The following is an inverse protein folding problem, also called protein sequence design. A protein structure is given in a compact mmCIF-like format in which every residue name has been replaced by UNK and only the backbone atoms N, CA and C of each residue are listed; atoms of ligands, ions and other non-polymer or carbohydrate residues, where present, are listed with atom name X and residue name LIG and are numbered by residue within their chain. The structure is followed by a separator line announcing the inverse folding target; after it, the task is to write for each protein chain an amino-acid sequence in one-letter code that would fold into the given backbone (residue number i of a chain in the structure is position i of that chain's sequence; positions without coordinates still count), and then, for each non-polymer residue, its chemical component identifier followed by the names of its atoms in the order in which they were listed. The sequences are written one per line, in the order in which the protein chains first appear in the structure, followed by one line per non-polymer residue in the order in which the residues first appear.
data_IF_933208807139
#
_entry.id   IF_933208807139
#
_cell.length_a   1.000
_cell.length_b   1.000
_cell.length_c   1.000
_cell.angle_alpha   90.00
_cell.angle_beta   90.00
_cell.angle_gamma   90.00
#
_symmetry.space_group_name_H-M   'P 1'
#
loop_
_entity.id
_entity.type
_entity.pdbx_description
1 polymer ?
#
# COMPACT_ATOMS: atom_id res chain seq x y z
N UNK A 1 4.44 -3.18 16.45
CA UNK A 1 5.29 -2.06 15.96
C UNK A 1 5.44 -0.93 16.73
N UNK A 2 6.71 0.08 16.40
CA UNK A 2 7.19 0.78 17.09
C UNK A 2 6.55 1.83 16.74
N UNK A 3 5.59 2.70 16.73
CA UNK A 3 5.47 4.24 16.05
C UNK A 3 6.62 5.38 16.15
N UNK A 4 6.42 5.81 14.85
CA UNK A 4 7.39 6.69 15.42
C UNK A 4 6.76 8.00 15.50
N UNK A 5 5.66 8.08 15.41
CA UNK A 5 5.04 9.16 15.65
C UNK A 5 5.19 9.91 17.54
N UNK A 6 6.01 10.60 17.77
CA UNK A 6 6.29 10.76 19.02
C UNK A 6 5.40 11.24 19.50
N UNK A 7 3.77 11.83 18.97
CA UNK A 7 2.70 12.19 19.71
C UNK A 7 1.38 12.04 19.26
N UNK A 8 1.25 10.70 18.94
CA UNK A 8 -0.44 10.78 17.78
C UNK A 8 -1.63 11.48 18.88
N UNK A 9 -2.14 11.91 18.05
CA UNK A 9 -3.51 12.49 18.58
C UNK A 9 -4.81 11.14 18.37
N UNK A 10 -4.08 10.11 17.29
CA UNK A 10 -5.28 9.25 17.54
C UNK A 10 -4.57 7.88 17.58
N UNK A 11 -5.18 6.68 17.82
CA UNK A 11 -4.19 5.13 17.36
C UNK A 11 -4.85 5.14 15.76
N UNK A 12 -5.29 5.91 15.04
CA UNK A 12 -5.17 5.59 13.56
C UNK A 12 -4.70 6.91 12.52
N UNK A 13 -3.42 7.21 13.25
CA UNK A 13 -2.86 9.03 12.40
C UNK A 13 -1.74 7.80 11.28
N UNK A 14 -1.71 6.67 11.50
CA UNK A 14 -0.64 5.86 10.86
C UNK A 14 -1.45 5.96 9.30
N UNK A 15 -2.44 6.85 9.02
CA UNK A 15 -3.67 6.20 8.02
C UNK A 15 -3.09 7.93 6.68
N UNK A 16 -3.61 8.85 7.77
CA UNK A 16 -3.19 9.74 6.39
C UNK A 16 -2.19 11.05 7.91
N UNK A 17 -1.35 11.69 6.86
CA UNK A 17 -0.52 13.33 7.33
C UNK A 17 -1.96 14.44 7.68
N UNK A 18 -2.98 14.59 7.15
CA UNK A 18 -4.08 15.47 7.32
C UNK A 18 -5.12 15.38 8.25
N UNK A 19 -4.91 15.77 9.60
CA UNK A 19 -5.37 15.50 10.39
C UNK A 19 -7.81 15.32 10.25
N UNK A 20 -7.87 16.51 9.16
CA UNK A 20 -9.27 16.01 8.85
C UNK A 20 -9.58 14.70 7.98
N UNK A 21 -8.99 13.72 7.48
CA UNK A 21 -8.85 12.86 7.13
C UNK A 21 -8.84 11.79 7.82
N UNK A 22 -8.52 12.16 8.73
CA UNK A 22 -8.28 10.78 9.86
C UNK A 22 -9.57 11.12 10.51
N UNK A 23 -9.98 12.09 10.90
CA UNK A 23 -11.05 12.75 11.92
C UNK A 23 -12.72 11.81 10.75
N UNK A 24 -12.66 12.11 9.45
CA UNK A 24 -13.75 11.76 8.58
C UNK A 24 -13.43 9.84 8.38
N UNK A 25 -12.34 9.41 9.06
CA UNK A 25 -12.37 7.75 9.23
C UNK A 25 -13.21 7.14 10.21
N UNK A 26 -12.85 8.29 11.29
CA UNK A 26 -13.53 7.75 12.63
C UNK A 26 -14.40 8.16 13.06
N UNK A 27 -15.03 9.55 12.38
CA UNK A 27 -16.81 9.81 12.06
C UNK A 27 -17.82 8.74 11.31
N UNK A 28 -16.95 8.04 10.53
CA UNK A 28 -17.55 7.01 9.06
C UNK A 28 -18.09 5.80 9.86
N UNK A 29 -19.51 5.58 10.58
CA UNK A 29 -20.14 4.17 10.90
C UNK A 29 -19.64 2.98 10.50
N UNK A 30 -19.16 2.82 8.88
CA UNK A 30 -19.00 1.82 8.15
C UNK A 30 -16.76 1.76 8.53
N UNK A 31 -16.32 2.68 9.44
CA UNK A 31 -14.80 2.49 9.45
C UNK A 31 -14.95 2.15 10.97
N UNK A 32 -13.69 1.72 11.62
CA UNK A 32 -13.20 1.61 12.17
C UNK A 32 -13.63 0.44 13.41
N UNK A 33 -14.62 -0.35 12.68
CA UNK A 33 -15.13 -1.63 13.41
C UNK A 33 -14.12 -3.03 13.81
N UNK A 34 -14.45 -3.86 14.92
CA UNK A 34 -13.41 -4.65 14.99
C UNK A 34 -14.10 -5.72 14.55
N UNK A 35 -13.15 -6.44 13.15
CA UNK A 35 -13.37 -7.40 12.86
C UNK A 35 -13.89 -8.67 13.40
N UNK A 36 -14.67 -10.13 12.49
CA UNK A 36 -14.42 -11.40 13.32
C UNK A 36 -13.14 -12.02 13.61
N UNK A 37 -12.90 -12.74 14.57
CA UNK A 37 -11.81 -13.64 14.75
C UNK A 37 -11.55 -14.69 13.31
N UNK A 38 -12.80 -15.20 12.27
CA UNK A 38 -11.87 -15.55 11.25
C UNK A 38 -11.87 -14.56 9.93
N UNK A 39 -12.17 -13.39 10.39
CA UNK A 39 -11.54 -12.46 9.17
C UNK A 39 -9.67 -12.36 10.17
N UNK A 40 -9.92 -12.02 10.72
CA UNK A 40 -8.16 -11.86 11.23
C UNK A 40 -7.57 -13.57 10.89
N UNK A 41 -7.75 -14.25 11.35
CA UNK A 41 -7.42 -15.76 10.95
C UNK A 41 -7.14 -15.46 9.29
N UNK A 42 -7.89 -15.60 8.67
CA UNK A 42 -7.87 -15.07 7.25
C UNK A 42 -6.66 -14.24 6.31
N UNK A 43 -6.74 -13.51 7.42
CA UNK A 43 -5.71 -11.89 6.92
C UNK A 43 -4.41 -12.50 6.80
N UNK A 44 -4.44 -13.05 8.52
CA UNK A 44 -3.25 -13.78 8.57
C UNK A 44 -2.46 -14.82 7.87
N UNK A 45 -3.14 -15.92 7.56
CA UNK A 45 -3.09 -16.86 6.43
C UNK A 45 -3.05 -16.33 5.14
N UNK A 46 -3.10 -15.16 4.84
CA UNK A 46 -2.66 -15.03 3.36
C UNK A 46 -1.34 -14.68 3.57
N UNK A 47 -1.40 -13.83 4.31
CA UNK A 47 -0.08 -12.56 4.39
C UNK A 47 1.06 -13.82 4.81
N UNK A 48 0.77 -14.73 5.55
CA UNK A 48 1.75 -15.93 5.90
C UNK A 48 2.40 -16.65 4.53
N UNK A 49 1.37 -16.74 3.26
CA UNK A 49 1.67 -17.37 2.15
C UNK A 49 2.12 -16.33 0.90
N UNK A 50 1.92 -14.96 1.34
CA UNK A 50 1.81 -14.41 0.07
C UNK A 50 3.72 -14.62 -0.60
N UNK A 51 4.30 -14.90 0.07
CA UNK A 51 5.88 -15.49 -0.17
C UNK A 51 6.11 -16.94 -0.80
N UNK A 52 5.04 -17.68 -0.40
CA UNK A 52 5.38 -19.37 -0.98
C UNK A 52 6.02 -18.98 -2.70
N UNK A 53 6.70 -19.55 -3.08
CA UNK A 53 7.60 -19.59 -4.31
C UNK A 53 6.59 -20.19 -4.81
N UNK A 54 6.01 -21.16 -4.75
CA UNK A 54 5.38 -21.75 -5.50
C UNK A 54 3.83 -21.12 -6.04
N UNK A 55 3.07 -20.07 -5.61
CA UNK A 55 2.41 -19.57 -6.02
C UNK A 55 3.27 -18.12 -6.73
N UNK A 56 4.02 -17.80 -6.02
CA UNK A 56 4.79 -16.88 -6.99
C UNK A 56 4.98 -17.15 -8.27
N UNK A 57 5.66 -17.70 -8.70
CA UNK A 57 5.96 -19.10 -10.00
C UNK A 57 4.43 -18.71 -10.88
N UNK A 58 3.16 -18.28 -10.57
CA UNK A 58 2.11 -18.41 -11.29
C UNK A 58 1.89 -17.54 -12.14
N UNK A 59 2.38 -16.40 -11.19
CA UNK A 59 2.63 -15.00 -11.88
C UNK A 59 2.76 -14.70 -13.22
N UNK A 60 1.85 -14.46 -14.21
CA UNK A 60 2.28 -14.12 -15.29
C UNK A 60 3.30 -13.15 -15.61
N UNK A 61 4.37 -13.81 -15.99
CA UNK A 61 6.05 -12.38 -16.09
C UNK A 61 5.75 -11.11 -16.77
N UNK A 62 4.54 -11.51 -17.69
CA UNK A 62 4.12 -10.44 -18.99
C UNK A 62 3.25 -9.30 -18.51
N UNK A 63 2.24 -9.43 -16.90
CA UNK A 63 2.07 -8.85 -16.55
C UNK A 63 2.46 -7.53 -15.92
N UNK A 64 1.98 -6.22 -16.55
CA UNK A 64 2.47 -4.94 -15.89
C UNK A 64 2.06 -4.49 -14.74
N UNK A 65 3.13 -4.50 -13.85
CA UNK A 65 2.77 -4.20 -12.04
C UNK A 65 3.39 -2.74 -11.77
N UNK A 66 2.17 -1.92 -11.18
CA UNK A 66 2.74 -0.93 -10.86
C UNK A 66 2.32 -1.16 -9.06
N UNK A 67 3.42 -0.43 -8.56
CA UNK A 67 3.87 -0.60 -7.12
C UNK A 67 4.36 0.82 -6.28
N UNK A 68 2.82 1.43 -5.48
CA UNK A 68 2.90 2.78 -5.07
C UNK A 68 2.76 3.31 -3.55
N UNK A 69 3.16 3.63 -2.94
CA UNK A 69 2.74 3.69 -1.73
C UNK A 69 3.50 4.87 -0.87
N UNK A 70 3.37 5.16 0.48
CA UNK A 70 3.98 5.98 1.32
C UNK A 70 5.13 5.85 1.86
N UNK A 71 6.18 6.61 2.11
CA UNK A 71 7.54 6.50 2.64
C UNK A 71 7.42 6.99 4.15
N UNK A 72 6.20 7.06 4.89
CA UNK A 72 5.79 7.76 5.82
C UNK A 72 5.04 6.05 6.37
N UNK A 73 4.75 5.25 5.41
CA UNK A 73 3.59 3.94 5.95
C UNK A 73 4.12 3.12 6.63
N UNK A 74 3.83 2.43 7.88
CA UNK A 74 4.55 1.53 8.88
C UNK A 74 3.72 0.25 8.65
N UNK A 75 3.14 -0.04 7.60
CA UNK A 75 2.62 -1.26 7.63
C UNK A 75 3.26 -1.66 6.12
N UNK A 76 4.07 -1.05 5.41
CA UNK A 76 4.98 -0.99 4.10
C UNK A 76 6.47 -0.55 5.33
N UNK A 77 6.66 -0.97 6.51
CA UNK A 77 8.33 -1.17 7.45
C UNK A 77 8.73 0.45 6.02
N UNK A 78 8.02 1.61 6.73
CA UNK A 78 8.28 2.63 6.25
C UNK A 78 8.70 2.69 4.74
N UNK A 79 7.83 2.47 3.96
CA UNK A 79 7.83 2.59 2.76
C UNK A 79 8.93 1.46 2.44
N UNK A 80 10.05 0.99 3.08
CA UNK A 80 11.24 0.12 2.59
C UNK A 80 10.30 -1.40 1.74
N UNK A 81 9.49 -1.23 2.64
CA UNK A 81 8.35 -2.94 1.78
C UNK A 81 8.42 -2.82 0.57
N UNK A 82 7.99 -1.75 0.20
CA UNK A 82 7.93 -1.47 -1.28
C UNK A 82 8.90 -1.65 -2.36
N UNK A 83 10.07 -1.29 -1.58
CA UNK A 83 11.27 -1.63 -2.56
C UNK A 83 11.49 -3.02 -2.39
N UNK A 84 11.52 -3.76 -1.53
CA UNK A 84 11.59 -5.37 -1.61
C UNK A 84 10.75 -6.27 -2.09
N UNK A 85 9.63 -5.49 -2.47
CA UNK A 85 8.51 -6.04 -3.67
C UNK A 85 9.01 -6.15 -4.34
N UNK A 86 9.40 -4.66 -4.96
CA UNK A 86 10.23 -4.46 -6.04
C UNK A 86 10.72 -5.50 -6.64
N UNK A 87 12.28 -5.68 -6.14
CA UNK A 87 13.31 -6.32 -6.13
C UNK A 87 12.80 -7.73 -6.25
N UNK A 88 11.76 -8.45 -5.60
CA UNK A 88 11.24 -9.50 -5.23
C UNK A 88 10.54 -9.99 -6.97
N UNK A 89 10.02 -9.21 -7.32
CA UNK A 89 9.67 -9.43 -8.40
C UNK A 89 10.30 -9.06 -9.52
N UNK A 90 11.54 -8.45 -9.23
CA UNK A 90 12.78 -7.92 -10.57
C UNK A 90 13.36 -9.99 -10.79
N UNK A 91 13.78 -10.01 -9.58
CA UNK A 91 14.04 -11.72 -9.22
C UNK A 91 13.28 -12.61 -9.58
N UNK A 92 11.83 -12.84 -9.88
CA UNK A 92 11.26 -13.64 -10.34
C UNK A 92 11.02 -13.46 -11.67
N UNK A 93 11.59 -12.23 -12.15
CA UNK A 93 12.00 -12.21 -14.23
C UNK A 93 10.64 -11.20 -14.77
N UNK A 94 9.91 -10.70 -13.40
CA UNK A 94 8.82 -9.72 -14.37
C UNK A 94 9.85 -8.53 -14.84
N UNK A 95 9.25 -8.09 -15.86
CA UNK A 95 10.07 -7.24 -16.55
C UNK A 95 9.22 -5.81 -16.77
N UNK A 96 8.00 -6.02 -16.90
CA UNK A 96 7.02 -4.29 -16.66
C UNK A 96 7.08 -3.70 -14.73
N UNK A 97 7.53 -3.07 -14.46
CA UNK A 97 7.59 -3.09 -13.09
C UNK A 97 7.70 -1.10 -12.72
N UNK A 98 6.27 -0.60 -12.81
CA UNK A 98 7.09 0.91 -12.39
C UNK A 98 6.87 0.91 -10.53
N UNK A 99 7.43 1.54 -9.79
CA UNK A 99 7.35 2.22 -8.23
C UNK A 99 7.35 3.25 -8.58
N UNK A 100 6.54 4.20 -7.74
CA UNK A 100 6.36 5.07 -6.76
C UNK A 100 6.28 5.28 -5.74
N UNK A 101 7.16 5.72 -4.78
CA UNK A 101 7.06 6.27 -3.52
C UNK A 101 7.15 7.71 -2.97
N UNK A 102 6.09 7.91 -2.31
CA UNK A 102 6.00 9.57 -2.14
C UNK A 102 6.18 9.58 -0.21
N UNK A 103 7.38 10.54 -0.85
CA UNK A 103 7.83 10.34 0.26
C UNK A 103 7.28 11.11 2.45
N UNK A 104 6.20 12.16 1.86
CA UNK A 104 5.79 12.37 3.20
C UNK A 104 4.84 11.86 3.17
N UNK A 105 3.76 10.82 2.49
CA UNK A 105 2.90 10.30 2.49
C UNK A 105 2.99 8.94 3.30
N UNK A 106 1.22 9.09 4.24
CA UNK A 106 1.57 8.03 5.18
C UNK A 106 0.64 6.56 4.39
N UNK A 107 -0.25 6.00 4.83
CA UNK A 107 -0.87 4.65 4.29
C UNK A 107 -1.50 5.50 3.44
N UNK A 108 -2.36 6.22 3.57
CA UNK A 108 -3.41 6.50 2.43
C UNK A 108 -3.12 7.12 1.54
N UNK A 109 -2.09 6.98 0.69
CA UNK A 109 -1.25 8.19 -0.38
C UNK A 109 -2.60 9.04 -1.48
N UNK A 110 -4.10 8.49 -1.36
CA UNK A 110 -5.14 8.67 -2.27
C UNK A 110 -6.14 9.82 -1.86
N UNK A 111 -5.72 9.81 -0.43
CA UNK A 111 -6.27 11.54 0.47
C UNK A 111 -5.50 12.18 0.63
N UNK A 112 -3.74 11.81 0.37
CA UNK A 112 -2.99 12.76 1.50
C UNK A 112 -2.85 13.93 -0.04
N UNK A 113 -2.37 15.00 0.67
CA UNK A 113 -1.63 16.36 0.17
C UNK A 113 -1.61 16.59 -1.11
N UNK A 114 -0.98 15.55 -1.87
CA UNK A 114 -0.37 15.46 -3.26
C UNK A 114 -1.29 14.42 -4.04
N UNK A 115 -2.29 14.13 -3.39
CA UNK A 115 -3.65 12.92 -4.03
C UNK A 115 -3.73 12.87 -5.85
N UNK A 116 -3.51 14.35 -5.95
CA UNK A 116 -4.02 14.98 -7.67
C UNK A 116 -2.99 13.98 -8.51
N UNK A 117 -1.51 14.25 -7.86
CA UNK A 117 -0.46 13.31 -8.36
C UNK A 117 -0.49 12.06 -8.19
N UNK A 118 -0.91 11.31 -7.23
CA UNK A 118 -1.09 9.80 -7.36
C UNK A 118 -2.33 9.26 -8.12
N UNK A 119 -3.33 10.18 -8.43
CA UNK A 119 -4.48 9.86 -9.18
C UNK A 119 -3.67 10.03 -10.65
N UNK A 120 -2.84 11.16 -11.16
CA UNK A 120 -2.52 10.80 -12.28
C UNK A 120 -1.61 10.08 -12.84
N UNK A 121 -0.88 9.79 -12.00
CA UNK A 121 0.50 8.28 -12.00
C UNK A 121 -0.20 7.21 -12.10
N UNK A 122 -1.13 7.15 -11.16
CA UNK A 122 -2.19 5.85 -11.86
C UNK A 122 -3.22 5.38 -12.74
N UNK A 123 -4.06 6.49 -13.70
CA UNK A 123 -4.12 7.22 -14.44
C UNK A 123 -3.29 6.75 -16.07
N UNK A 124 -2.23 7.16 -16.14
CA UNK A 124 -0.90 7.43 -16.62
C UNK A 124 -1.04 5.61 -17.26
N UNK A 125 -0.24 4.95 -15.83
CA UNK A 125 0.17 3.78 -15.89
C UNK A 125 -1.20 2.83 -16.78
N UNK A 126 -2.36 2.92 -16.38
CA UNK A 126 -3.09 1.78 -16.72
C UNK A 126 -3.48 3.15 -18.42
N UNK A 127 -3.38 3.67 -18.75
CA UNK A 127 -3.38 4.23 -20.14
C UNK A 127 -2.30 4.10 -20.83
N UNK A 128 -0.69 3.59 -20.38
CA UNK A 128 0.22 3.21 -20.60
C UNK A 128 -0.03 1.15 -21.78
N UNK A 129 -1.03 0.84 -20.72
CA UNK A 129 -1.36 -0.58 -20.87
C UNK A 129 -2.17 -0.90 -21.82
N UNK A 130 -3.16 0.57 -22.26
CA UNK A 130 -4.40 0.17 -22.73
C UNK A 130 -4.45 1.02 -24.47
N UNK A 131 -3.59 2.16 -24.51
CA UNK A 131 -3.29 2.81 -25.31
C UNK A 131 -1.89 2.25 -26.16
N UNK A 132 -2.04 1.49 -26.91
CA UNK A 132 -0.67 0.84 -27.64
C UNK A 132 -0.62 1.94 -28.78
#
# INVERSE_FOLDING_TARGET
MTWQNKNPRTEFDWLNQIPEEVDKYLEDPYCGGVCSASFFKNVMTGMATMGDKDKLGKIDLSLPIYIHGGACDPVCDMGKGLYQLEEQYKILGMEKIKLDVYPEDRHEIYFERNKEEVYRNTLDFVLDQVIK
#
